data_IF_850534418111
#
_entry.id   IF_850534418111
#
_cell.length_a   1.000
_cell.length_b   1.000
_cell.length_c   1.000
_cell.angle_alpha   90.00
_cell.angle_beta   90.00
_cell.angle_gamma   90.00
#
_symmetry.space_group_name_H-M   'P 1'
#
loop_
_entity.id
_entity.type
_entity.pdbx_description
1 polymer ?
#
# COMPACT_ATOMS: atom_id res chain seq x y z
N UNK A 1 31.27 67.88 -1.45
CA UNK A 1 30.45 66.73 -0.37
C UNK A 1 28.65 67.68 -0.42
N UNK A 2 28.41 67.03 -1.50
CA UNK A 2 26.53 67.67 -1.73
C UNK A 2 26.11 66.63 -2.32
N UNK A 3 24.68 67.02 -1.65
CA UNK A 3 23.60 65.68 -2.74
C UNK A 3 23.35 66.39 -3.91
N UNK A 4 22.82 65.74 -4.64
CA UNK A 4 21.84 65.96 -5.13
C UNK A 4 21.65 65.30 -6.89
N UNK A 5 20.45 64.21 -7.40
CA UNK A 5 20.32 64.23 -8.96
C UNK A 5 20.18 62.76 -9.34
N UNK A 6 19.12 61.96 -9.39
CA UNK A 6 17.71 62.12 -10.64
C UNK A 6 18.06 61.86 -12.31
N UNK A 7 17.31 61.40 -12.41
CA UNK A 7 17.25 60.90 -13.92
C UNK A 7 18.66 60.25 -14.95
N UNK A 8 18.52 59.16 -15.41
CA UNK A 8 17.08 58.84 -16.40
C UNK A 8 17.87 58.90 -18.46
N UNK A 9 17.74 58.27 -18.54
CA UNK A 9 17.57 57.31 -20.29
C UNK A 9 18.53 57.41 -21.15
N UNK A 10 18.78 56.36 -21.81
CA UNK A 10 18.77 56.56 -23.62
C UNK A 10 19.99 55.30 -24.10
N UNK A 11 19.28 54.83 -25.48
CA UNK A 11 18.30 54.38 -25.88
C UNK A 11 18.39 53.80 -27.03
N UNK A 12 17.39 53.12 -27.67
CA UNK A 12 17.13 52.31 -29.14
C UNK A 12 16.61 51.04 -28.81
N UNK A 13 15.13 51.14 -29.45
CA UNK A 13 14.08 52.00 -30.45
C UNK A 13 12.76 50.99 -30.56
N UNK A 14 11.77 51.82 -30.99
CA UNK A 14 10.72 51.90 -31.93
C UNK A 14 10.35 50.41 -32.45
N UNK A 15 8.62 50.55 -31.92
CA UNK A 15 8.10 50.20 -32.64
C UNK A 15 7.27 48.92 -33.43
N UNK A 16 6.24 48.15 -33.48
CA UNK A 16 5.24 48.13 -34.03
C UNK A 16 4.66 46.38 -33.20
N UNK A 17 3.02 46.92 -33.52
CA UNK A 17 2.03 46.25 -32.75
C UNK A 17 2.09 45.09 -33.92
N UNK A 18 1.95 43.79 -34.25
CA UNK A 18 1.00 42.93 -34.45
C UNK A 18 0.21 41.84 -34.02
N UNK A 19 -0.67 41.46 -33.30
CA UNK A 19 -1.68 40.72 -32.85
C UNK A 19 -1.69 39.56 -33.77
N UNK A 20 -2.22 38.41 -33.32
CA UNK A 20 -2.51 37.12 -34.03
C UNK A 20 -1.60 36.08 -33.65
N UNK A 21 -2.07 35.16 -32.72
CA UNK A 21 -1.42 33.72 -31.96
C UNK A 21 -2.19 33.30 -31.23
N UNK A 22 -3.31 32.47 -31.00
CA UNK A 22 -3.68 31.49 -29.55
C UNK A 22 -2.61 30.44 -28.97
N UNK A 23 -2.82 30.68 -28.25
CA UNK A 23 -1.50 30.04 -27.46
C UNK A 23 -2.46 29.57 -26.24
N UNK A 24 -2.36 28.30 -26.15
CA UNK A 24 -3.40 27.18 -26.24
C UNK A 24 -3.83 27.68 -24.17
N UNK A 25 -5.08 27.31 -24.41
CA UNK A 25 -5.38 27.26 -22.80
C UNK A 25 -4.63 26.04 -22.21
N UNK A 26 -3.81 26.19 -21.28
CA UNK A 26 -3.53 25.62 -20.05
C UNK A 26 -4.68 24.80 -19.06
N UNK A 27 -5.46 23.99 -19.72
CA UNK A 27 -6.26 23.74 -18.85
C UNK A 27 -5.97 23.08 -17.63
N UNK A 28 -5.72 23.93 -16.63
CA UNK A 28 -5.55 23.26 -15.27
C UNK A 28 -6.54 22.40 -14.83
N UNK A 29 -5.93 20.97 -14.23
CA UNK A 29 -7.14 19.46 -14.14
C UNK A 29 -8.17 20.27 -13.61
N UNK A 30 -8.95 20.13 -13.78
CA UNK A 30 -10.57 20.29 -12.78
C UNK A 30 -10.14 19.46 -11.42
N UNK A 31 -9.86 19.96 -10.72
CA UNK A 31 -9.75 19.02 -9.28
C UNK A 31 -10.71 18.68 -8.68
N UNK A 32 -12.32 19.42 -8.66
CA UNK A 32 -13.45 18.99 -8.71
C UNK A 32 -13.92 17.81 -9.47
N UNK A 33 -13.79 17.77 -10.55
CA UNK A 33 -13.72 16.59 -11.15
C UNK A 33 -13.50 15.25 -11.23
N UNK A 34 -11.66 15.49 -10.56
CA UNK A 34 -11.49 14.08 -9.80
C UNK A 34 -11.77 13.79 -8.98
N UNK A 35 -11.77 15.03 -8.09
CA UNK A 35 -12.37 14.63 -6.55
C UNK A 35 -13.87 14.16 -6.88
N UNK A 36 -15.08 14.46 -7.67
CA UNK A 36 -16.34 14.03 -8.02
C UNK A 36 -15.92 12.41 -8.30
N UNK A 37 -15.07 12.29 -9.34
CA UNK A 37 -14.82 11.30 -9.87
C UNK A 37 -14.42 10.14 -9.10
N UNK A 38 -13.63 10.50 -7.83
CA UNK A 38 -13.20 9.66 -6.85
C UNK A 38 -14.13 8.89 -5.82
N UNK A 39 -15.06 10.09 -5.34
CA UNK A 39 -16.21 10.11 -4.76
C UNK A 39 -17.49 8.84 -5.24
N UNK A 40 -17.74 9.33 -6.80
CA UNK A 40 -18.16 8.34 -7.52
C UNK A 40 -17.90 6.67 -7.46
N UNK A 41 -16.66 6.72 -7.93
CA UNK A 41 -16.06 5.78 -7.67
C UNK A 41 -16.15 4.59 -6.42
N UNK A 42 -16.14 5.78 -5.35
CA UNK A 42 -15.96 4.89 -3.92
C UNK A 42 -17.77 4.56 -3.45
N UNK A 43 -18.31 5.58 -3.84
CA UNK A 43 -20.11 5.14 -3.78
C UNK A 43 -20.08 3.75 -4.43
N UNK A 44 -19.78 3.51 -5.60
CA UNK A 44 -20.17 2.87 -6.72
C UNK A 44 -19.92 0.85 -6.32
N UNK A 45 -17.98 1.22 -5.80
CA UNK A 45 -17.26 0.22 -4.94
C UNK A 45 -18.10 0.01 -3.72
N UNK A 46 -18.56 1.19 -2.59
CA UNK A 46 -19.42 0.72 -1.63
C UNK A 46 -20.46 -0.08 -2.28
N UNK A 47 -21.00 0.57 -3.25
CA UNK A 47 -22.63 0.13 -3.51
C UNK A 47 -22.32 -1.49 -4.09
N UNK A 48 -21.38 -1.71 -4.63
CA UNK A 48 -21.07 -3.01 -5.05
C UNK A 48 -20.42 -3.91 -4.46
N UNK A 49 -19.93 -3.34 -3.44
CA UNK A 49 -18.75 -4.34 -2.03
C UNK A 49 -20.57 -4.53 -0.87
N UNK A 50 -20.72 -3.87 -1.28
CA UNK A 50 -22.24 -4.23 0.15
C UNK A 50 -23.89 -4.13 -0.58
N UNK A 51 -23.92 -4.22 -1.59
CA UNK A 51 -24.93 -3.99 -2.39
C UNK A 51 -25.88 -5.37 -2.18
N UNK A 52 -25.28 -6.92 -2.16
CA UNK A 52 -25.82 -7.81 -1.14
C UNK A 52 -26.46 -7.59 -0.21
N UNK A 53 -26.01 -6.82 0.63
CA UNK A 53 -26.14 -6.59 2.25
C UNK A 53 -27.62 -5.69 2.51
N UNK A 54 -27.28 -4.20 1.27
CA UNK A 54 -28.56 -3.24 1.30
C UNK A 54 -29.74 -3.70 0.77
N UNK A 55 -29.52 -4.96 0.10
CA UNK A 55 -30.83 -5.99 -0.36
C UNK A 55 -31.52 -6.61 0.62
N UNK A 56 -30.34 -7.56 0.64
CA UNK A 56 -30.97 -8.58 2.14
C UNK A 56 -31.23 -7.83 3.24
N UNK A 57 -30.93 -7.10 3.92
CA UNK A 57 -31.54 -6.02 5.28
C UNK A 57 -32.43 -6.10 5.04
N UNK A 58 -33.20 -5.36 3.93
CA UNK A 58 -34.87 -4.80 3.92
C UNK A 58 -35.62 -6.33 4.15
N UNK A 59 -35.19 -7.32 2.92
CA UNK A 59 -36.12 -8.22 2.72
C UNK A 59 -36.30 -9.57 3.87
N UNK A 60 -35.16 -9.23 4.65
CA UNK A 60 -34.82 -9.92 6.01
C UNK A 60 -36.01 -9.45 7.36
N UNK A 61 -36.08 -7.86 6.98
CA UNK A 61 -36.91 -7.34 8.00
C UNK A 61 -38.05 -7.42 7.27
N UNK A 62 -38.47 -7.36 5.88
CA UNK A 62 -40.14 -7.79 5.84
C UNK A 62 -40.26 -9.16 5.69
N UNK A 63 -39.47 -9.67 5.83
CA UNK A 63 -39.22 -11.66 6.47
C UNK A 63 -39.74 -11.45 7.58
N UNK A 64 -39.17 -10.92 8.55
CA UNK A 64 -39.28 -10.52 9.93
C UNK A 64 -40.54 -10.35 10.44
N UNK A 65 -40.93 -9.21 9.86
CA UNK A 65 -42.25 -8.82 10.60
C UNK A 65 -43.55 -9.80 9.19
N UNK A 66 -43.23 -10.43 8.59
CA UNK A 66 -44.43 -11.75 8.55
C UNK A 66 -44.29 -12.84 8.92
N UNK A 67 -43.19 -13.34 9.51
CA UNK A 67 -43.05 -13.97 10.70
C UNK A 67 -43.27 -13.55 11.66
N UNK A 68 -43.57 -12.70 12.31
CA UNK A 68 -43.91 -12.35 13.66
C UNK A 68 -45.71 -12.65 13.53
N UNK A 69 -45.84 -12.50 12.26
CA UNK A 69 -47.67 -12.45 12.32
C UNK A 69 -48.14 -13.64 11.90
N UNK A 70 -46.81 -14.61 12.01
CA UNK A 70 -47.10 -16.36 11.64
C UNK A 70 -47.82 -17.10 13.21
N UNK A 71 -48.70 -17.82 13.28
CA UNK A 71 -49.32 -18.54 14.37
C UNK A 71 -48.98 -19.78 13.85
N UNK A 72 -49.22 -20.71 15.32
CA UNK A 72 -48.81 -22.16 15.32
C UNK A 72 -49.28 -22.96 14.69
N UNK A 73 -50.78 -22.82 14.13
CA UNK A 73 -51.47 -23.23 13.37
C UNK A 73 -51.00 -23.16 11.95
N UNK A 74 -50.37 -21.89 11.30
CA UNK A 74 -49.62 -21.70 10.24
C UNK A 74 -48.80 -22.23 10.27
N UNK A 75 -47.83 -22.82 10.66
CA UNK A 75 -46.64 -23.86 11.00
C UNK A 75 -46.94 -25.33 11.06
N UNK A 76 -48.25 -25.88 11.32
CA UNK A 76 -48.82 -27.27 11.25
C UNK A 76 -49.30 -27.10 9.60
N UNK A 77 -50.19 -26.28 9.31
CA UNK A 77 -50.46 -26.16 7.92
C UNK A 77 -49.79 -26.53 7.40
N UNK A 78 -47.98 -25.39 6.91
CA UNK A 78 -47.35 -25.36 5.98
C UNK A 78 -46.41 -27.10 6.33
N UNK A 79 -46.56 -27.61 7.10
CA UNK A 79 -46.09 -28.81 7.73
C UNK A 79 -46.91 -29.94 7.00
N UNK A 80 -48.34 -29.58 7.20
CA UNK A 80 -48.87 -30.79 6.14
C UNK A 80 -49.27 -30.57 4.20
N UNK A 81 -49.11 -28.98 4.19
CA UNK A 81 -48.68 -29.10 2.73
C UNK A 81 -46.85 -29.54 2.27
N UNK A 82 -45.67 -29.41 3.06
CA UNK A 82 -44.98 -29.86 3.25
C UNK A 82 -44.94 -31.75 3.11
N UNK A 83 -45.64 -32.59 3.68
CA UNK A 83 -45.79 -33.54 3.83
C UNK A 83 -46.69 -34.38 2.72
N UNK A 84 -47.41 -33.46 1.97
CA UNK A 84 -48.52 -33.75 0.68
C UNK A 84 -48.14 -33.09 -0.60
N UNK A 85 -47.47 -32.11 -0.44
CA UNK A 85 -47.25 -31.46 -1.96
C UNK A 85 -46.14 -31.59 -2.16
N UNK A 86 -45.49 -32.35 -3.16
CA UNK A 86 -43.83 -32.46 -3.89
C UNK A 86 -43.85 -30.85 -4.10
N UNK A 87 -44.39 -29.95 -4.97
CA UNK A 87 -44.73 -28.85 -6.01
C UNK A 87 -43.82 -27.84 -4.33
N UNK A 88 -44.21 -27.87 -3.23
CA UNK A 88 -43.74 -27.11 -1.89
C UNK A 88 -42.39 -27.70 -1.23
N UNK A 89 -42.53 -28.89 -1.01
CA UNK A 89 -40.72 -29.23 -0.89
C UNK A 89 -39.71 -28.90 -2.01
N UNK A 90 -40.11 -28.67 -3.19
CA UNK A 90 -39.16 -28.33 -4.23
C UNK A 90 -39.02 -27.10 -4.22
N UNK A 91 -40.00 -26.12 -3.98
CA UNK A 91 -39.64 -24.64 -3.74
C UNK A 91 -38.97 -24.69 -2.84
N UNK A 92 -39.44 -24.66 -0.99
CA UNK A 92 -38.22 -25.02 -0.18
C UNK A 92 -36.97 -25.14 -0.35
N UNK A 93 -36.63 -26.17 -0.86
CA UNK A 93 -35.56 -26.68 -1.02
C UNK A 93 -34.42 -26.09 -1.89
N UNK A 94 -35.47 -25.28 -3.39
CA UNK A 94 -34.45 -24.88 -4.13
C UNK A 94 -33.84 -23.09 -3.57
N UNK A 95 -35.29 -23.03 -2.61
CA UNK A 95 -35.02 -21.82 -1.39
C UNK A 95 -33.46 -21.67 -0.90
N UNK A 96 -33.51 -23.04 -0.11
CA UNK A 96 -32.60 -23.21 0.97
C UNK A 96 -30.88 -23.36 0.36
N UNK A 97 -30.90 -24.03 -0.98
CA UNK A 97 -29.89 -24.03 -2.02
C UNK A 97 -29.57 -22.90 -2.48
N UNK A 98 -30.41 -21.96 -2.49
CA UNK A 98 -30.28 -20.69 -3.40
C UNK A 98 -29.51 -19.38 -2.03
N UNK A 99 -30.01 -19.79 -1.22
CA UNK A 99 -29.64 -18.65 0.22
C UNK A 99 -28.30 -19.02 0.67
N UNK A 100 -27.93 -20.63 0.92
CA UNK A 100 -26.78 -21.24 0.56
C UNK A 100 -25.61 -20.75 0.09
N UNK A 101 -26.25 -20.93 -1.39
CA UNK A 101 -25.10 -20.57 -2.71
C UNK A 101 -24.97 -18.47 -2.59
N UNK A 102 -26.12 -17.84 -2.44
CA UNK A 102 -25.51 -16.64 -2.16
C UNK A 102 -24.88 -16.23 -0.41
N UNK A 103 -25.22 -17.28 0.43
CA UNK A 103 -24.30 -16.90 1.80
C UNK A 103 -22.85 -17.22 1.37
N UNK A 104 -22.22 -18.63 0.86
CA UNK A 104 -20.81 -18.97 0.20
C UNK A 104 -20.65 -18.31 -0.73
N UNK A 105 -20.53 -17.67 -1.89
CA UNK A 105 -20.43 -16.48 -2.39
C UNK A 105 -20.13 -14.91 -2.24
N UNK A 106 -21.12 -14.71 -1.15
CA UNK A 106 -20.51 -13.26 -0.62
C UNK A 106 -19.66 -13.09 0.59
N UNK A 107 -19.30 -14.41 1.04
CA UNK A 107 -18.18 -15.00 2.11
C UNK A 107 -16.59 -14.12 1.39
N UNK A 108 -15.88 -13.63 2.22
CA UNK A 108 -14.58 -13.16 1.86
C UNK A 108 -13.82 -14.05 1.47
N UNK A 109 -13.17 -13.92 0.33
CA UNK A 109 -11.86 -15.15 0.53
C UNK A 109 -11.09 -14.81 0.92
N UNK A 110 -10.59 -15.97 1.83
CA UNK A 110 -9.47 -16.17 3.11
C UNK A 110 -8.13 -15.70 2.08
N UNK A 111 -7.44 -14.84 2.98
CA UNK A 111 -5.88 -15.25 2.24
C UNK A 111 -4.72 -15.57 3.43
N UNK A 112 -4.09 -16.43 3.22
CA UNK A 112 -2.77 -16.97 4.11
C UNK A 112 -1.90 -16.88 3.50
N UNK A 113 -1.10 -16.50 4.62
CA UNK A 113 0.60 -16.54 4.24
C UNK A 113 1.29 -17.84 4.44
N UNK A 114 1.33 -18.39 3.06
CA UNK A 114 1.66 -19.85 3.01
C UNK A 114 3.35 -20.31 3.25
N UNK A 115 4.06 -19.30 3.20
CA UNK A 115 5.63 -19.27 3.08
C UNK A 115 6.37 -17.59 3.71
N UNK A 116 7.43 -17.78 4.32
CA UNK A 116 8.20 -16.64 4.14
C UNK A 116 9.83 -17.00 4.64
N UNK A 117 10.72 -15.87 3.94
CA UNK A 117 12.22 -15.80 3.69
C UNK A 117 12.89 -14.53 3.68
N UNK A 118 13.76 -14.68 4.86
CA UNK A 118 14.42 -13.43 5.37
C UNK A 118 15.93 -13.46 4.60
N UNK A 119 16.07 -12.52 3.89
CA UNK A 119 17.67 -12.66 3.58
C UNK A 119 18.60 -12.40 5.08
N UNK A 120 19.83 -13.13 5.08
CA UNK A 120 20.77 -13.14 6.14
C UNK A 120 21.73 -12.24 5.49
N UNK A 121 22.79 -11.47 5.70
CA UNK A 121 23.95 -10.66 5.32
C UNK A 121 25.36 -11.88 6.03
N UNK A 122 25.88 -11.97 5.07
CA UNK A 122 27.68 -12.32 5.54
C UNK A 122 28.13 -12.42 6.86
N UNK A 123 28.62 -12.60 7.75
CA UNK A 123 29.48 -11.99 9.02
C UNK A 123 30.46 -11.46 8.64
N UNK A 124 31.05 -10.86 7.44
CA UNK A 124 31.53 -9.54 7.28
C UNK A 124 30.58 -8.14 7.23
N UNK A 125 29.59 -8.28 7.12
CA UNK A 125 28.69 -7.47 7.36
C UNK A 125 28.39 -6.69 8.89
N UNK A 126 28.64 -7.96 9.80
CA UNK A 126 28.11 -7.40 11.10
C UNK A 126 29.13 -6.68 11.94
N UNK A 127 28.11 -5.53 12.48
CA UNK A 127 28.74 -4.39 13.02
C UNK A 127 28.42 -4.21 14.27
N UNK A 128 29.49 -4.63 15.63
CA UNK A 128 29.40 -4.31 16.91
C UNK A 128 29.02 -2.93 17.40
N UNK A 129 28.98 -2.71 18.19
CA UNK A 129 28.63 -1.25 18.89
C UNK A 129 29.84 -0.73 19.18
N UNK A 130 30.62 -1.31 19.05
CA UNK A 130 31.76 -0.89 19.16
C UNK A 130 32.72 -0.53 17.87
N UNK A 131 32.46 -0.90 16.76
CA UNK A 131 32.76 -0.95 15.34
C UNK A 131 31.63 0.27 14.83
N UNK A 132 30.53 0.30 15.38
CA UNK A 132 30.18 1.13 14.82
C UNK A 132 29.82 3.06 15.59
N UNK A 133 30.78 2.81 16.43
CA UNK A 133 30.81 4.06 17.37
C UNK A 133 32.27 4.46 16.88
N UNK A 134 33.37 3.72 16.18
CA UNK A 134 34.50 3.88 16.28
C UNK A 134 34.55 4.54 14.52
N UNK A 135 33.92 4.02 13.71
CA UNK A 135 33.49 4.64 12.50
C UNK A 135 32.88 5.80 12.54
N UNK A 136 31.79 5.72 13.39
CA UNK A 136 31.43 7.21 13.32
C UNK A 136 32.23 8.08 14.23
N UNK A 137 32.96 8.12 14.71
CA UNK A 137 34.35 9.35 15.07
C UNK A 137 35.43 9.27 13.54
N UNK A 138 35.59 8.47 13.09
CA UNK A 138 36.03 8.08 12.00
C UNK A 138 35.97 8.65 10.59
N UNK A 139 34.54 8.99 10.95
CA UNK A 139 33.72 9.82 9.75
C UNK A 139 34.16 11.60 9.99
N UNK A 140 34.35 11.98 11.25
CA UNK A 140 34.82 13.14 11.70
C UNK A 140 33.68 14.09 11.11
N UNK A 141 32.55 14.07 11.33
CA UNK A 141 31.50 14.86 10.65
C UNK A 141 30.65 14.78 12.45
N UNK A 142 30.71 14.40 13.34
CA UNK A 142 30.12 14.26 14.55
C UNK A 142 30.91 14.97 15.40
N UNK A 143 29.89 15.70 16.26
CA UNK A 143 31.12 16.02 17.15
C UNK A 143 30.64 15.41 18.64
N UNK A 144 31.20 15.82 19.34
CA UNK A 144 31.19 14.74 20.92
C UNK A 144 29.66 14.39 21.49
N UNK A 145 29.18 15.81 21.59
CA UNK A 145 27.73 15.47 21.97
C UNK A 145 27.23 14.37 21.19
N UNK A 146 27.02 14.80 20.01
CA UNK A 146 26.24 13.91 18.64
C UNK A 146 26.74 12.61 18.97
N UNK A 147 28.07 12.42 18.91
CA UNK A 147 28.37 10.94 19.78
C UNK A 147 28.11 10.10 20.59
N UNK A 148 27.66 11.04 22.03
CA UNK A 148 27.88 10.75 23.21
C UNK A 148 25.99 10.39 23.28
N UNK A 149 25.01 11.13 21.88
CA UNK A 149 24.05 11.12 22.13
C UNK A 149 23.25 9.87 21.26
N UNK A 150 24.38 9.88 20.31
CA UNK A 150 24.51 8.08 19.31
C UNK A 150 24.80 6.82 19.84
N UNK A 151 25.54 7.03 21.32
CA UNK A 151 26.11 6.14 21.99
C UNK A 151 24.96 5.50 23.02
N UNK A 152 23.91 6.74 23.20
CA UNK A 152 22.58 6.41 24.05
C UNK A 152 21.63 5.76 23.42
N UNK A 153 21.25 5.96 22.23
CA UNK A 153 20.83 5.56 21.29
C UNK A 153 21.09 3.82 20.81
N UNK A 154 22.57 3.78 21.07
CA UNK A 154 22.80 2.54 20.61
C UNK A 154 22.54 1.47 21.55
N UNK A 155 22.82 1.87 22.66
CA UNK A 155 22.60 1.20 24.04
C UNK A 155 21.46 1.00 24.62
N UNK A 156 20.18 1.47 23.96
CA UNK A 156 18.74 1.70 24.47
C UNK A 156 17.91 1.02 23.12
N UNK A 157 18.91 0.90 21.87
CA UNK A 157 18.05 0.73 20.46
C UNK A 157 17.54 -0.63 20.57
N UNK A 158 18.14 -1.42 21.86
CA UNK A 158 17.32 -3.09 21.71
C UNK A 158 18.62 -3.97 20.35
N UNK A 159 19.37 -2.87 19.93
CA UNK A 159 20.38 -3.65 18.94
C UNK A 159 21.31 -4.38 19.64
N UNK A 160 21.56 -5.86 19.10
CA UNK A 160 22.67 -6.63 19.72
C UNK A 160 23.92 -6.60 18.63
N UNK A 161 24.62 -6.98 19.03
CA UNK A 161 26.82 -6.85 18.63
C UNK A 161 26.17 -7.98 17.35
N UNK A 162 24.91 -8.54 16.87
CA UNK A 162 24.96 -9.37 15.77
C UNK A 162 24.08 -8.57 14.63
N UNK A 163 24.31 -7.55 14.79
CA UNK A 163 23.40 -6.67 13.79
C UNK A 163 23.80 -6.56 12.37
N UNK A 164 23.48 -6.32 10.90
CA UNK A 164 24.13 -6.17 9.85
C UNK A 164 24.37 -4.85 9.73
N UNK A 165 25.03 -4.14 9.06
CA UNK A 165 25.01 -2.98 7.90
C UNK A 165 25.44 -3.10 6.84
N UNK A 166 24.80 -1.92 5.65
CA UNK A 166 25.14 -1.90 4.65
C UNK A 166 26.75 -1.63 4.59
N UNK A 167 27.72 -2.21 3.69
CA UNK A 167 28.94 -1.82 3.40
C UNK A 167 29.28 -0.81 3.32
N UNK A 168 28.54 0.09 2.42
CA UNK A 168 28.31 1.55 2.17
C UNK A 168 28.46 2.58 3.69
N UNK A 169 28.07 2.22 4.62
CA UNK A 169 28.19 2.70 5.93
C UNK A 169 29.27 2.44 6.73
N UNK A 170 29.44 0.77 6.43
CA UNK A 170 31.05 0.66 7.25
C UNK A 170 32.44 0.80 6.78
N UNK A 171 32.05 1.77 5.33
CA UNK A 171 33.47 1.80 4.81
C UNK A 171 33.67 3.63 5.80
N UNK A 172 35.16 3.81 5.81
CA UNK A 172 35.41 5.05 5.72
C UNK A 172 36.30 5.51 4.91
N UNK A 173 36.03 6.81 4.16
CA UNK A 173 34.73 7.48 4.86
C UNK A 173 33.41 6.76 3.91
N UNK A 174 32.62 6.56 4.58
CA UNK A 174 31.23 6.15 3.88
C UNK A 174 30.65 6.38 2.82
N UNK A 175 30.28 5.90 2.24
CA UNK A 175 29.70 5.88 0.62
C UNK A 175 28.15 6.10 0.07
N UNK A 176 27.09 6.88 0.68
CA UNK A 176 25.89 6.77 0.46
C UNK A 176 25.42 7.10 -0.94
N UNK A 177 25.69 6.36 -1.55
CA UNK A 177 25.28 7.20 -2.87
C UNK A 177 24.37 5.91 -3.86
N UNK A 178 23.57 6.37 -4.79
CA UNK A 178 22.82 5.38 -5.32
C UNK A 178 22.52 4.07 -5.56
N UNK A 179 24.40 3.86 -6.31
CA UNK A 179 24.53 2.78 -6.51
C UNK A 179 24.61 1.56 -5.72
N UNK A 180 25.14 2.13 -4.17
CA UNK A 180 25.92 1.18 -3.41
C UNK A 180 23.98 1.02 -2.63
N UNK A 181 23.22 1.55 -2.61
CA UNK A 181 21.79 1.62 -2.09
C UNK A 181 21.20 0.64 -2.76
N UNK A 182 21.38 0.71 -4.29
CA UNK A 182 20.57 0.00 -5.34
C UNK A 182 21.41 -1.53 -4.90
N UNK A 183 23.00 -1.64 -4.99
CA UNK A 183 23.33 -3.29 -4.59
C UNK A 183 23.14 -3.01 -3.61
N UNK A 184 22.64 -3.05 -2.50
CA UNK A 184 21.93 -3.76 -1.48
C UNK A 184 20.56 -4.02 -1.31
N UNK A 185 19.97 -3.44 -2.12
CA UNK A 185 18.42 -3.71 -2.34
C UNK A 185 18.18 -4.64 -3.28
N UNK A 186 19.02 -4.92 -4.25
CA UNK A 186 19.09 -6.05 -4.97
C UNK A 186 19.28 -7.41 -4.16
N UNK A 187 20.40 -7.00 -3.59
CA UNK A 187 21.41 -8.69 -3.04
C UNK A 187 20.27 -9.01 -1.64
N UNK A 188 19.79 -7.96 -1.15
CA UNK A 188 18.41 -8.26 0.29
C UNK A 188 17.49 -9.15 -0.69
N UNK A 189 16.35 -7.99 -1.86
CA UNK A 189 15.14 -8.61 -2.17
C UNK A 189 15.64 -9.68 -2.92
N UNK A 190 16.32 -9.90 -4.09
CA UNK A 190 16.63 -11.48 -4.67
C UNK A 190 16.95 -12.68 -3.60
N UNK A 191 18.28 -12.47 -2.58
CA UNK A 191 18.14 -13.03 -1.38
C UNK A 191 17.04 -13.95 -0.86
N UNK A 192 16.07 -13.17 -0.49
CA UNK A 192 14.52 -13.34 0.18
C UNK A 192 14.00 -14.14 -0.65
N UNK A 193 13.86 -13.28 -2.21
CA UNK A 193 12.71 -13.74 -2.67
C UNK A 193 13.52 -15.24 -3.56
N UNK A 194 14.17 -15.36 -3.70
CA UNK A 194 15.31 -16.88 -4.41
C UNK A 194 15.04 -17.70 -3.09
N UNK A 195 15.18 -17.66 -1.77
CA UNK A 195 15.07 -18.79 -1.08
C UNK A 195 13.53 -18.85 -0.26
N UNK A 196 13.00 -17.90 -0.71
CA UNK A 196 11.24 -18.47 -0.94
C UNK A 196 10.76 -19.21 -1.87
N UNK A 197 11.10 -18.74 -2.88
CA UNK A 197 10.65 -19.62 -4.25
C UNK A 197 11.45 -20.79 -4.32
N UNK A 198 12.59 -21.13 -3.70
CA UNK A 198 13.18 -22.49 -3.90
C UNK A 198 12.42 -23.38 -2.38
N UNK A 199 12.31 -22.63 -1.41
CA UNK A 199 11.10 -22.99 -0.51
C UNK A 199 10.01 -23.64 -1.04
N UNK A 200 9.25 -23.19 -1.48
CA UNK A 200 7.96 -23.07 -1.78
C UNK A 200 7.88 -23.71 -3.33
N UNK A 201 8.73 -23.95 -3.80
CA UNK A 201 8.45 -24.36 -4.95
C UNK A 201 7.40 -23.65 -6.12
N UNK A 202 6.91 -22.64 -6.05
CA UNK A 202 6.36 -21.49 -6.86
C UNK A 202 7.06 -20.85 -8.15
N UNK A 203 6.82 -20.88 -9.14
CA UNK A 203 7.31 -20.50 -10.16
C UNK A 203 6.79 -18.78 -10.02
N UNK A 204 7.69 -17.90 -10.99
CA UNK A 204 8.27 -16.53 -10.94
C UNK A 204 6.63 -16.09 -11.66
N UNK A 205 6.46 -16.95 -12.85
CA UNK A 205 5.35 -16.70 -13.88
C UNK A 205 4.08 -16.93 -13.23
N UNK A 206 3.80 -17.40 -11.91
CA UNK A 206 2.55 -17.61 -11.22
C UNK A 206 2.53 -16.95 -10.22
N UNK A 207 3.01 -15.84 -9.87
CA UNK A 207 2.97 -15.18 -9.28
C UNK A 207 2.04 -13.63 -9.94
N UNK A 208 0.84 -13.52 -9.29
CA UNK A 208 0.18 -12.41 -10.06
C UNK A 208 -0.28 -11.11 -9.43
N UNK A 209 0.69 -10.87 -8.31
CA UNK A 209 1.14 -9.39 -7.43
C UNK A 209 2.25 -9.75 -6.81
N UNK A 210 2.79 -8.12 -7.00
CA UNK A 210 4.38 -8.21 -6.20
C UNK A 210 4.11 -6.59 -5.45
N UNK A 211 4.21 -7.15 -4.39
CA UNK A 211 4.39 -5.91 -3.48
C UNK A 211 5.05 -5.37 -2.49
N UNK A 212 5.94 -4.58 -2.80
CA UNK A 212 7.31 -4.04 -2.78
C UNK A 212 7.41 -2.69 -1.26
N UNK A 213 8.23 -2.93 -0.66
CA UNK A 213 7.98 -1.69 0.30
C UNK A 213 9.71 -1.78 0.81
N UNK A 214 9.98 -0.44 0.23
CA UNK A 214 11.19 -0.03 0.57
C UNK A 214 11.66 1.43 0.53
N UNK A 215 12.35 2.36 1.99
CA UNK A 215 12.02 3.12 2.28
C UNK A 215 13.91 3.52 2.00
N UNK A 216 14.97 3.26 1.93
CA UNK A 216 15.77 3.46 1.50
C UNK A 216 16.77 3.35 -0.14
N UNK A 217 15.96 3.08 -0.65
CA UNK A 217 16.00 3.46 -2.50
C UNK A 217 14.74 3.70 -2.78
N UNK A 218 14.57 5.29 -3.32
CA UNK A 218 13.97 5.24 -4.40
C UNK A 218 14.41 5.52 -5.70
N UNK A 219 14.31 4.96 -6.57
CA UNK A 219 14.70 5.49 -7.98
C UNK A 219 14.04 6.06 -9.00
N UNK A 220 14.11 6.76 -9.35
CA UNK A 220 12.94 7.26 -10.61
C UNK A 220 13.17 6.20 -12.24
N UNK A 221 12.63 5.98 -12.70
CA UNK A 221 11.35 5.46 -12.20
C UNK A 221 10.96 4.33 -11.11
N UNK A 222 10.29 4.21 -10.38
CA UNK A 222 10.00 3.67 -9.19
C UNK A 222 10.53 1.68 -9.38
N UNK A 223 11.25 1.26 -8.66
CA UNK A 223 11.88 -0.09 -8.82
C UNK A 223 11.00 -1.21 -9.57
N UNK A 224 11.16 -0.86 -10.70
CA UNK A 224 10.38 -2.02 -11.81
C UNK A 224 11.23 -1.71 -13.35
N UNK A 225 11.97 -2.55 -13.79
CA UNK A 225 11.78 -2.44 -15.49
C UNK A 225 10.16 -3.11 -15.45
#
# INVERSE_FOLDING_TARGET
MGDEKKESLGTSGCVLVQDMGERGKNKLPNFLLSVRLKYVKLGYHYLISHGMYLLLVPLLGVAAAHLSTLTIKDFLQLWNHLKFNLVTVILCSALMVFLATLYFMSRPRKVYLVDFACYKPEKARMCTREIFMERSVLTGTFSEENLAFQKKILERSGLGQNTYLPEAVLRVPPNPCMAEARKEAELVMFGAIDQLLAKTGVKAKDIGILVVNCSLFNPTPSSLP
#
